data_IF_517177780901
#
_entry.id   IF_517177780901
#
_cell.length_a   1.000
_cell.length_b   1.000
_cell.length_c   1.000
_cell.angle_alpha   90.00
_cell.angle_beta   90.00
_cell.angle_gamma   90.00
#
_symmetry.space_group_name_H-M   'P 1'
#
loop_
_entity.id
_entity.type
_entity.pdbx_description
1 polymer ?
#
# COMPACT_ATOMS: atom_id res chain seq x y z
N UNK A 1 -6.86 5.83 -12.74
CA UNK A 1 -7.70 6.95 -12.60
C UNK A 1 -9.08 6.14 -12.57
N UNK A 2 -10.22 5.58 -11.71
CA UNK A 2 -11.08 5.27 -12.10
C UNK A 2 -12.68 6.47 -12.10
N UNK A 3 -13.14 6.63 -12.72
CA UNK A 3 -14.40 8.19 -13.08
C UNK A 3 -15.44 7.42 -13.46
N UNK A 4 -16.51 7.51 -12.12
CA UNK A 4 -17.78 7.00 -12.28
C UNK A 4 -18.70 8.02 -12.70
N UNK A 5 -19.67 7.44 -13.65
CA UNK A 5 -20.49 8.10 -14.34
C UNK A 5 -22.30 8.44 -13.41
N UNK A 6 -23.00 8.81 -13.67
CA UNK A 6 -24.29 8.70 -13.64
C UNK A 6 -24.71 7.57 -14.44
N UNK A 7 -25.60 6.61 -13.74
CA UNK A 7 -25.74 5.85 -15.55
C UNK A 7 -27.16 6.55 -16.24
N UNK A 8 -26.53 6.33 -17.22
CA UNK A 8 -27.86 6.37 -18.24
C UNK A 8 -28.27 5.12 -18.92
N UNK A 9 -27.76 4.04 -18.49
CA UNK A 9 -27.89 3.02 -18.46
C UNK A 9 -27.75 1.93 -17.55
N UNK A 10 -27.71 0.40 -17.31
CA UNK A 10 -27.61 -0.50 -16.55
C UNK A 10 -26.13 -1.16 -16.90
N UNK A 11 -25.24 -0.37 -17.48
CA UNK A 11 -24.01 -0.92 -17.93
C UNK A 11 -22.96 0.44 -17.73
N UNK A 12 -21.78 -0.17 -16.95
CA UNK A 12 -20.70 0.56 -17.15
C UNK A 12 -20.21 1.48 -16.42
N UNK A 13 -18.87 0.81 -15.51
CA UNK A 13 -18.28 2.15 -14.74
C UNK A 13 -16.79 2.32 -16.26
N UNK A 14 -17.17 4.24 -16.17
CA UNK A 14 -16.11 4.32 -16.84
C UNK A 14 -14.90 4.78 -15.97
N UNK A 15 -13.91 3.76 -16.89
CA UNK A 15 -12.45 4.06 -16.16
C UNK A 15 -11.91 4.78 -17.53
N UNK A 16 -10.87 5.92 -16.23
CA UNK A 16 -9.79 6.62 -17.26
C UNK A 16 -8.68 6.18 -16.22
N UNK A 17 -7.98 5.47 -17.21
CA UNK A 17 -6.52 5.33 -16.63
C UNK A 17 -5.33 5.85 -17.26
N UNK A 18 -4.57 5.98 -16.74
CA UNK A 18 -3.67 6.97 -17.37
C UNK A 18 -2.65 5.89 -16.44
N UNK A 19 -0.99 5.21 -16.86
CA UNK A 19 -0.40 4.75 -16.73
C UNK A 19 0.84 5.00 -17.88
N UNK A 20 2.10 5.52 -17.51
CA UNK A 20 2.91 5.72 -18.85
C UNK A 20 4.00 4.94 -19.47
N UNK A 21 3.44 3.71 -18.22
CA UNK A 21 4.86 2.69 -18.86
C UNK A 21 4.90 1.39 -18.31
N UNK A 22 4.00 1.16 -17.03
CA UNK A 22 4.35 -0.44 -16.82
C UNK A 22 2.44 -1.13 -16.73
N UNK A 23 1.63 -1.24 -16.90
CA UNK A 23 0.53 -1.72 -16.89
C UNK A 23 -0.35 -1.45 -18.11
N UNK A 24 -0.08 -2.28 -19.42
CA UNK A 24 -0.86 -2.13 -20.60
C UNK A 24 -2.78 -2.57 -20.51
N UNK A 25 -2.92 -3.40 -19.36
CA UNK A 25 -4.25 -3.54 -18.54
C UNK A 25 -5.37 -2.39 -19.19
N UNK A 26 -4.70 -1.66 -18.41
CA UNK A 26 -5.41 -0.66 -17.57
C UNK A 26 -5.76 0.56 -18.96
N UNK A 27 -4.73 0.21 -20.43
CA UNK A 27 -5.18 1.28 -21.20
C UNK A 27 -5.55 0.38 -22.55
N UNK A 28 -6.30 -0.23 -22.10
CA UNK A 28 -7.01 -1.26 -23.60
C UNK A 28 -8.12 -0.81 -23.73
N UNK A 29 -8.44 -0.23 -25.22
CA UNK A 29 -9.59 0.48 -25.37
C UNK A 29 -10.78 0.09 -25.22
N UNK A 30 -11.25 -1.04 -24.87
CA UNK A 30 -12.41 -2.13 -24.67
C UNK A 30 -12.44 -2.36 -22.96
N UNK A 31 -12.00 -1.53 -22.19
CA UNK A 31 -11.96 -2.09 -20.33
C UNK A 31 -12.54 -0.70 -20.02
N UNK A 32 -12.50 0.46 -20.91
CA UNK A 32 -13.30 1.81 -20.23
C UNK A 32 -14.13 2.47 -21.54
N UNK A 33 -15.23 2.77 -20.86
CA UNK A 33 -15.91 4.08 -22.26
C UNK A 33 -15.86 4.78 -22.38
N UNK A 34 -14.37 5.44 -21.76
CA UNK A 34 -13.43 6.49 -22.52
C UNK A 34 -12.13 6.58 -21.79
N UNK A 35 -11.00 6.57 -22.89
CA UNK A 35 -9.89 6.28 -22.18
C UNK A 35 -8.84 7.81 -22.66
N UNK A 36 -8.30 8.14 -21.27
CA UNK A 36 -7.70 9.57 -21.64
C UNK A 36 -6.26 9.34 -21.43
N UNK A 37 -5.62 9.12 -22.31
CA UNK A 37 -4.25 9.34 -22.40
C UNK A 37 -3.70 10.83 -22.13
N UNK A 38 -3.16 10.93 -20.94
CA UNK A 38 -2.95 12.42 -20.21
C UNK A 38 -1.87 12.00 -19.13
N UNK A 39 -1.09 13.49 -18.87
CA UNK A 39 -0.56 13.07 -17.61
C UNK A 39 -1.21 12.79 -16.18
N UNK A 40 -0.88 12.27 -15.60
CA UNK A 40 -1.33 11.96 -13.91
C UNK A 40 -1.21 13.26 -13.35
N UNK A 41 -1.20 14.91 -13.51
CA UNK A 41 -0.85 16.01 -13.23
C UNK A 41 -2.94 16.66 -11.86
N UNK A 42 -2.84 17.45 -11.49
CA UNK A 42 -3.68 17.79 -10.99
C UNK A 42 -4.75 18.67 -12.12
N UNK A 43 -3.68 19.50 -12.78
CA UNK A 43 -4.59 20.00 -13.90
C UNK A 43 -5.28 19.42 -14.68
N UNK A 44 -4.29 18.26 -15.32
CA UNK A 44 -4.98 17.28 -16.12
C UNK A 44 -6.37 16.40 -15.85
N UNK A 45 -6.31 16.09 -14.84
CA UNK A 45 -7.15 15.21 -14.14
C UNK A 45 -8.70 15.88 -13.57
N UNK A 46 -8.18 17.39 -13.37
CA UNK A 46 -9.41 18.32 -13.28
C UNK A 46 -9.82 18.42 -14.45
N UNK A 47 -9.43 18.90 -15.21
CA UNK A 47 -9.59 19.36 -17.02
C UNK A 47 -10.78 18.07 -17.45
N UNK A 48 -10.17 16.71 -17.30
CA UNK A 48 -11.19 15.31 -17.55
C UNK A 48 -12.38 15.29 -17.02
N UNK A 49 -12.49 15.83 -15.31
CA UNK A 49 -13.28 16.05 -14.34
C UNK A 49 -14.21 17.16 -14.67
N UNK A 50 -13.79 18.07 -15.13
CA UNK A 50 -14.81 19.34 -15.68
C UNK A 50 -15.75 18.76 -17.39
N UNK A 51 -15.05 18.13 -18.14
CA UNK A 51 -15.69 17.46 -19.51
C UNK A 51 -16.53 15.90 -18.77
N UNK A 52 -16.39 15.35 -17.96
CA UNK A 52 -16.82 14.28 -17.82
C UNK A 52 -17.96 13.94 -16.66
N UNK A 53 -17.73 14.97 -15.95
CA UNK A 53 -18.41 15.37 -14.80
C UNK A 53 -19.28 14.08 -13.79
N UNK A 54 -18.17 13.43 -13.46
CA UNK A 54 -18.13 12.34 -12.99
C UNK A 54 -19.08 12.37 -11.61
N UNK A 55 -19.68 11.38 -11.16
CA UNK A 55 -20.17 11.15 -9.70
C UNK A 55 -19.02 11.01 -8.29
N UNK A 56 -17.82 10.54 -8.98
CA UNK A 56 -16.75 10.58 -8.19
C UNK A 56 -15.60 10.11 -8.80
N UNK A 57 -14.38 10.14 -8.18
CA UNK A 57 -13.36 9.37 -8.60
C UNK A 57 -12.82 8.38 -7.56
N UNK A 58 -12.04 6.89 -8.11
CA UNK A 58 -11.24 5.94 -7.45
C UNK A 58 -9.88 6.34 -7.83
N UNK A 59 -9.22 6.61 -6.96
CA UNK A 59 -7.64 6.76 -6.78
C UNK A 59 -7.15 6.00 -6.77
N UNK A 60 -7.16 4.43 -5.72
CA UNK A 60 -6.85 3.23 -5.29
C UNK A 60 -6.50 2.56 -6.16
N UNK A 61 -6.31 2.01 -7.98
CA UNK A 61 -6.15 1.35 -8.87
C UNK A 61 -4.86 1.58 -9.52
N UNK A 62 -4.19 2.59 -9.27
CA UNK A 62 -2.63 3.40 -10.40
C UNK A 62 -1.80 3.27 -9.30
N UNK A 63 -1.64 2.37 -8.54
CA UNK A 63 -0.04 2.66 -7.33
C UNK A 63 -0.35 4.37 -6.59
N UNK A 64 0.87 4.46 -6.48
CA UNK A 64 1.47 6.12 -5.87
C UNK A 64 0.99 7.23 -6.31
N UNK A 65 1.19 7.39 -7.73
CA UNK A 65 0.86 8.38 -8.41
C UNK A 65 -0.52 9.25 -8.21
N UNK A 66 -1.42 8.35 -8.30
CA UNK A 66 -3.31 8.96 -8.10
C UNK A 66 -3.04 8.78 -6.97
N UNK A 67 -3.06 7.94 -5.99
CA UNK A 67 -3.21 8.24 -4.51
C UNK A 67 -2.56 9.52 -4.03
N UNK A 68 -1.14 9.78 -4.48
CA UNK A 68 -1.10 11.54 -3.92
C UNK A 68 -1.75 12.76 -4.37
N UNK A 69 -2.35 12.12 -5.30
CA UNK A 69 -3.64 13.50 -5.93
C UNK A 69 -4.72 13.71 -4.85
N UNK A 70 -5.13 12.47 -4.62
CA UNK A 70 -6.39 12.04 -3.88
C UNK A 70 -6.63 13.81 -3.38
N UNK A 71 -5.77 14.02 -2.19
CA UNK A 71 -6.10 15.50 -1.27
C UNK A 71 -6.39 16.61 -2.07
N UNK A 72 -5.57 16.79 -3.09
CA UNK A 72 -5.84 17.91 -3.79
C UNK A 72 -6.83 17.97 -4.57
N UNK A 73 -6.91 16.85 -5.02
CA UNK A 73 -8.18 16.81 -6.01
C UNK A 73 -9.37 16.70 -5.01
N UNK A 74 -9.74 16.35 -3.98
CA UNK A 74 -10.79 16.75 -2.86
C UNK A 74 -10.65 18.52 -2.45
N UNK A 75 -9.69 19.29 -2.35
CA UNK A 75 -9.52 19.92 -2.09
C UNK A 75 -10.02 21.21 -3.49
N UNK A 76 -10.17 20.44 -4.61
CA UNK A 76 -10.57 21.37 -5.45
C UNK A 76 -12.64 20.03 -6.29
N UNK A 77 -13.01 19.92 -4.82
CA UNK A 77 -14.48 19.50 -4.99
C UNK A 77 -14.38 18.68 -5.93
N UNK A 78 -13.54 17.66 -6.02
CA UNK A 78 -14.06 15.85 -6.45
C UNK A 78 -13.73 15.50 -5.45
N UNK A 79 -14.75 14.48 -5.66
CA UNK A 79 -15.50 13.23 -5.29
C UNK A 79 -14.62 12.40 -4.98
N UNK A 80 -13.98 11.77 -4.07
CA UNK A 80 -12.86 10.69 -4.08
C UNK A 80 -14.25 9.24 -3.42
N UNK A 81 -14.30 8.27 -3.91
CA UNK A 81 -15.00 7.58 -3.95
C UNK A 81 -14.10 5.97 -3.16
N UNK A 82 -14.08 5.38 -2.11
CA UNK A 82 -13.30 4.39 -1.83
C UNK A 82 -12.55 4.87 -0.37
N UNK A 83 -11.34 4.85 0.28
CA UNK A 83 -10.43 5.34 1.08
C UNK A 83 -10.24 6.08 1.35
N UNK A 84 -10.97 7.52 1.95
CA UNK A 84 -10.80 8.77 2.08
C UNK A 84 -9.24 9.25 2.15
N UNK A 85 -9.38 10.78 1.43
CA UNK A 85 -8.03 11.22 1.48
C UNK A 85 -7.26 11.31 2.79
N UNK A 86 -8.23 11.51 3.61
CA UNK A 86 -7.21 11.55 5.34
C UNK A 86 -6.74 10.37 5.95
N UNK A 87 -7.31 9.24 5.51
CA UNK A 87 -7.56 7.99 5.74
C UNK A 87 -6.14 7.88 5.22
N UNK A 88 -5.68 8.02 3.35
CA UNK A 88 -4.46 7.74 2.66
C UNK A 88 -3.71 8.50 3.49
N UNK A 89 -3.63 9.81 3.89
CA UNK A 89 -2.46 10.94 4.38
C UNK A 89 -2.05 9.85 5.46
N UNK A 90 -3.25 9.37 6.51
CA UNK A 90 -2.68 8.91 7.40
C UNK A 90 -1.93 7.57 7.37
N UNK A 91 -2.30 7.03 6.53
CA UNK A 91 -1.10 5.95 6.25
C UNK A 91 0.08 5.89 5.83
N UNK A 92 -0.39 7.10 4.70
CA UNK A 92 1.06 7.89 4.09
C UNK A 92 2.48 8.60 5.54
N UNK A 93 1.79 9.28 6.04
CA UNK A 93 2.64 9.96 6.84
C UNK A 93 2.89 9.28 8.22
N UNK A 94 4.51 9.44 8.32
CA UNK A 94 5.26 8.46 8.80
C UNK A 94 4.88 8.34 10.59
N UNK A 95 4.74 9.88 10.97
CA UNK A 95 4.75 10.33 12.08
C UNK A 95 3.00 9.81 12.51
N UNK A 96 2.29 9.97 11.90
CA UNK A 96 0.71 10.16 12.50
C UNK A 96 0.48 8.35 11.89
N UNK A 97 1.48 7.74 11.56
CA UNK A 97 1.13 6.48 11.22
C UNK A 97 1.77 5.69 12.46
N UNK A 98 2.73 5.78 12.94
CA UNK A 98 3.59 5.19 13.90
C UNK A 98 2.67 5.37 15.01
N UNK A 99 2.31 6.53 15.45
CA UNK A 99 0.95 7.06 16.35
C UNK A 99 -0.16 6.13 16.14
N UNK A 100 -0.62 5.66 14.91
CA UNK A 100 -1.73 4.81 15.28
C UNK A 100 -0.91 3.48 15.43
N UNK A 101 0.00 2.72 14.85
CA UNK A 101 0.41 1.66 15.57
C UNK A 101 0.59 1.33 16.66
N UNK A 102 1.11 2.45 17.84
CA UNK A 102 0.92 2.75 18.82
C UNK A 102 0.11 2.25 20.05
N UNK A 103 -1.01 3.00 18.71
CA UNK A 103 -2.61 3.13 19.59
C UNK A 103 -3.46 1.84 19.83
N UNK A 104 -2.74 0.99 18.52
CA UNK A 104 -3.36 -0.31 18.61
C UNK A 104 -2.29 -1.16 19.11
N UNK A 105 -1.62 -0.74 19.93
CA UNK A 105 -0.65 -2.09 20.66
C UNK A 105 0.20 -3.03 19.84
N UNK A 106 0.03 -2.43 18.44
CA UNK A 106 0.78 -2.98 17.42
C UNK A 106 2.22 -2.62 17.42
N UNK A 107 2.88 -3.43 16.76
CA UNK A 107 4.52 -3.26 16.57
C UNK A 107 5.40 -3.26 15.19
N UNK A 108 6.43 -2.04 15.18
CA UNK A 108 7.02 -1.54 14.08
C UNK A 108 8.33 -1.54 14.30
N UNK A 109 9.35 -2.12 13.75
CA UNK A 109 11.07 -1.78 13.50
C UNK A 109 11.30 -0.60 14.66
N UNK A 110 11.82 -0.58 15.26
CA UNK A 110 12.51 0.81 15.87
C UNK A 110 13.18 1.40 14.62
N UNK A 111 12.67 3.03 14.34
CA UNK A 111 12.90 3.72 13.78
C UNK A 111 13.60 4.79 14.22
N UNK A 112 14.31 6.04 13.11
CA UNK A 112 14.72 7.52 13.56
C UNK A 112 14.54 8.06 11.98
N UNK A 113 14.76 9.54 13.02
CA UNK A 113 15.21 9.96 11.09
C UNK A 113 16.44 11.16 12.00
N UNK A 114 17.24 11.53 10.72
CA UNK A 114 18.51 12.30 10.86
C UNK A 114 18.28 13.60 9.27
N UNK A 115 18.70 14.86 10.16
CA UNK A 115 19.52 14.94 9.20
C UNK A 115 21.01 15.85 8.86
N UNK A 116 21.39 15.18 9.81
CA UNK A 116 22.77 15.42 9.28
C UNK A 116 23.79 14.10 9.87
N UNK A 117 24.85 14.22 9.56
CA UNK A 117 25.86 12.89 9.73
C UNK A 117 25.63 12.49 11.10
N UNK A 118 26.41 13.71 11.55
CA UNK A 118 26.30 13.64 13.29
C UNK A 118 25.48 12.45 14.40
N UNK A 119 24.07 13.18 13.85
CA UNK A 119 22.75 13.31 14.73
C UNK A 119 22.58 11.00 13.44
N UNK A 120 22.43 11.20 12.90
CA UNK A 120 22.38 10.01 11.41
C UNK A 120 23.19 8.82 12.73
N UNK A 121 24.75 9.37 12.97
CA UNK A 121 25.65 7.86 14.01
C UNK A 121 24.90 8.33 15.37
N UNK A 122 24.35 9.27 16.02
CA UNK A 122 23.72 8.81 17.09
C UNK A 122 22.24 7.96 17.33
N UNK A 123 21.81 8.08 16.31
CA UNK A 123 20.63 7.41 16.11
C UNK A 123 20.77 6.25 15.96
N UNK A 124 21.94 6.11 15.29
CA UNK A 124 22.13 4.44 14.63
C UNK A 124 22.72 3.63 15.62
N UNK A 125 23.33 4.44 16.89
CA UNK A 125 24.09 3.85 17.66
C UNK A 125 22.76 3.35 18.87
N UNK A 126 21.69 4.33 18.93
CA UNK A 126 20.40 4.00 19.78
C UNK A 126 19.56 2.99 19.08
N UNK A 127 19.48 2.84 18.15
CA UNK A 127 18.66 1.49 17.63
C UNK A 127 19.74 0.61 17.33
N UNK A 128 20.59 0.69 16.90
CA UNK A 128 21.80 -0.79 16.78
C UNK A 128 21.64 -1.19 15.39
N UNK A 129 22.64 -2.00 14.76
CA UNK A 129 22.94 -2.17 13.65
C UNK A 129 22.46 -3.78 13.68
N UNK A 130 22.10 -4.14 12.61
CA UNK A 130 22.12 -3.65 11.14
C UNK A 130 21.27 -2.54 11.14
N UNK A 131 21.17 -1.34 9.94
CA UNK A 131 20.05 -0.74 9.33
C UNK A 131 19.61 -0.91 8.17
N UNK A 132 18.28 -0.34 8.54
CA UNK A 132 17.81 -0.25 6.80
C UNK A 132 18.17 1.72 6.56
N UNK A 133 18.95 2.01 5.60
CA UNK A 133 18.83 3.42 5.45
C UNK A 133 18.19 4.05 4.20
N UNK A 134 17.68 4.74 3.80
CA UNK A 134 16.98 5.75 2.90
C UNK A 134 17.10 7.26 2.78
N UNK A 135 17.09 7.75 1.99
CA UNK A 135 16.38 8.78 1.71
C UNK A 135 14.30 9.15 2.01
N UNK A 136 13.94 10.34 2.53
CA UNK A 136 12.89 10.47 3.18
C UNK A 136 12.00 10.59 1.98
N UNK A 137 12.59 10.72 1.02
CA UNK A 137 11.72 11.10 -0.52
C UNK A 137 11.92 10.68 -1.53
N UNK A 138 12.70 9.47 -1.73
CA UNK A 138 13.03 8.64 -2.69
C UNK A 138 12.38 7.56 -2.85
N UNK A 139 11.48 7.48 -4.03
CA UNK A 139 10.55 7.12 -4.49
C UNK A 139 11.25 5.30 -5.73
N UNK A 140 10.45 4.13 -4.89
CA UNK A 140 11.07 3.02 -5.42
C UNK A 140 12.41 2.54 -5.35
N UNK A 141 12.65 2.45 -3.99
CA UNK A 141 14.21 1.19 -3.41
C UNK A 141 15.22 2.37 -4.15
N UNK A 142 15.36 3.08 -4.77
CA UNK A 142 16.51 3.94 -5.15
C UNK A 142 17.23 4.46 -4.12
N UNK A 143 18.22 4.63 -3.82
CA UNK A 143 19.39 4.75 -2.94
C UNK A 143 19.02 4.51 -1.61
N UNK A 144 18.11 3.01 -1.11
CA UNK A 144 17.80 1.79 0.01
C UNK A 144 19.44 1.33 -0.04
N UNK A 145 19.85 1.07 1.13
CA UNK A 145 21.13 0.20 1.64
C UNK A 145 21.56 -0.20 3.15
N UNK A 146 21.08 -1.46 3.07
CA UNK A 146 21.37 -2.03 4.49
C UNK A 146 23.00 -1.20 4.92
N UNK A 147 22.99 -1.01 6.24
CA UNK A 147 24.33 -0.71 6.32
C UNK A 147 24.60 -1.28 8.04
N UNK A 148 26.25 -2.08 8.22
CA UNK A 148 26.47 -2.85 9.33
C UNK A 148 27.00 -2.18 10.58
N UNK A 149 27.43 -1.25 10.31
CA UNK A 149 28.50 0.09 11.11
C UNK A 149 28.01 0.76 10.81
N UNK A 150 29.02 2.24 11.84
CA UNK A 150 29.10 3.47 11.61
C UNK A 150 29.69 4.02 10.14
N UNK A 151 31.08 2.93 9.82
CA UNK A 151 31.80 3.09 8.67
C UNK A 151 31.02 3.37 7.18
N UNK A 152 29.90 2.25 6.99
CA UNK A 152 28.94 2.27 6.12
C UNK A 152 27.48 3.38 6.12
N UNK A 153 27.48 3.25 7.17
CA UNK A 153 26.62 4.90 7.77
C UNK A 153 27.02 5.86 7.25
N UNK A 154 28.47 6.24 7.63
CA UNK A 154 28.79 7.45 7.30
C UNK A 154 29.46 7.81 5.29
N UNK A 155 29.40 6.85 4.99
CA UNK A 155 29.37 6.69 3.35
C UNK A 155 28.89 6.78 2.95
N UNK A 156 27.40 6.36 3.18
CA UNK A 156 26.20 6.71 2.80
C UNK A 156 25.93 7.67 2.84
N UNK A 157 25.37 8.35 4.23
CA UNK A 157 25.86 9.81 4.74
C UNK A 157 26.63 10.61 3.61
N UNK A 158 27.38 10.77 2.96
CA UNK A 158 27.84 11.36 2.35
C UNK A 158 27.70 11.32 0.71
N UNK A 159 27.33 10.48 0.17
CA UNK A 159 26.52 10.15 -0.85
C UNK A 159 24.89 10.76 -1.14
N UNK A 160 24.08 10.47 0.04
CA UNK A 160 22.71 10.35 0.01
C UNK A 160 22.45 11.80 0.41
N UNK A 161 23.55 12.86 1.44
CA UNK A 161 23.11 13.92 1.65
C UNK A 161 23.93 14.97 0.12
N UNK A 162 24.39 14.61 -0.37
CA UNK A 162 24.39 15.65 -1.85
C UNK A 162 23.74 15.51 -2.95
N UNK A 163 22.85 14.39 -2.50
CA UNK A 163 21.82 13.90 -3.69
C UNK A 163 20.53 14.67 -3.20
N UNK A 164 20.41 14.63 -1.99
CA UNK A 164 19.09 15.26 -1.20
C UNK A 164 19.15 16.60 -0.59
N UNK A 165 19.36 17.93 -0.60
CA UNK A 165 19.21 19.08 0.02
C UNK A 165 18.53 19.13 0.97
N UNK A 166 18.34 18.80 2.26
CA UNK A 166 17.97 19.55 3.16
C UNK A 166 17.05 17.76 3.28
N UNK A 167 16.65 17.11 2.66
CA UNK A 167 16.20 15.72 3.08
C UNK A 167 16.54 15.19 4.36
N UNK A 168 15.52 14.30 5.45
CA UNK A 168 16.33 13.75 6.60
C UNK A 168 16.07 12.16 5.83
N UNK A 169 17.15 11.48 6.42
CA UNK A 169 17.72 10.04 5.95
C UNK A 169 16.96 9.23 7.19
N UNK A 170 15.88 8.88 6.60
CA UNK A 170 15.30 7.48 7.38
C UNK A 170 16.63 6.21 7.74
N UNK A 171 16.37 5.82 9.06
CA UNK A 171 16.98 5.08 9.89
C UNK A 171 16.24 4.19 10.89
N UNK A 172 15.74 2.75 9.82
CA UNK A 172 15.03 1.61 10.28
C UNK A 172 16.19 0.18 10.58
N UNK A 173 15.62 -0.43 11.92
CA UNK A 173 16.36 -0.89 12.21
C UNK A 173 15.79 -2.41 11.47
N UNK A 174 17.19 -3.35 10.69
CA UNK A 174 16.65 -4.47 10.00
C UNK A 174 16.28 -5.40 10.55
N UNK A 175 15.70 -6.19 10.34
CA UNK A 175 14.82 -7.41 10.53
C UNK A 175 15.28 -8.36 9.79
N UNK A 176 16.95 -8.71 10.20
CA UNK A 176 17.79 -10.22 9.89
C UNK A 176 16.89 -11.68 9.79
N UNK A 177 16.84 -11.81 8.74
CA UNK A 177 16.00 -13.54 8.23
C UNK A 177 14.52 -13.32 9.03
N UNK A 178 14.34 -12.24 9.02
CA UNK A 178 12.79 -12.17 9.05
C UNK A 178 11.83 -12.72 7.60
N UNK A 179 10.50 -13.49 8.03
CA UNK A 179 9.54 -13.72 7.19
C UNK A 179 8.53 -12.49 6.94
N UNK A 180 8.75 -11.88 5.59
CA UNK A 180 7.63 -11.44 5.23
C UNK A 180 6.87 -11.73 4.25
N UNK A 181 5.68 -11.23 4.91
CA UNK A 181 4.19 -11.86 4.97
C UNK A 181 3.33 -10.12 4.41
N UNK A 182 2.81 -10.40 3.22
CA UNK A 182 1.90 -9.38 2.34
C UNK A 182 0.27 -9.88 2.67
N UNK A 183 -0.68 -9.13 3.09
CA UNK A 183 -1.83 -9.33 3.22
C UNK A 183 -2.77 -8.63 2.64
N UNK A 184 -3.76 -9.02 1.76
CA UNK A 184 -4.95 -8.25 0.99
C UNK A 184 -5.82 -8.58 1.71
N UNK A 185 -6.81 -7.22 1.67
CA UNK A 185 -8.19 -7.36 2.65
C UNK A 185 -8.63 -6.45 1.66
N UNK A 186 -10.27 -6.77 1.59
CA UNK A 186 -11.40 -6.19 0.74
C UNK A 186 -12.41 -5.89 2.87
N UNK A 187 -12.39 -4.28 1.89
CA UNK A 187 -13.47 -3.36 3.35
C UNK A 187 -14.47 -2.68 2.69
N UNK A 188 -15.63 -2.96 3.21
CA UNK A 188 -16.64 -1.76 2.93
C UNK A 188 -16.99 -0.87 3.90
N UNK A 189 -15.88 -0.46 4.51
CA UNK A 189 -16.09 0.70 6.18
C UNK A 189 -17.03 -0.29 7.11
N UNK A 190 -17.20 -1.45 7.25
CA UNK A 190 -17.96 -1.78 8.23
C UNK A 190 -17.14 -3.27 8.39
N UNK A 191 -16.86 -4.32 7.52
CA UNK A 191 -17.03 -5.23 7.52
C UNK A 191 -15.48 -5.60 6.56
N UNK A 192 -14.44 -6.35 6.97
CA UNK A 192 -13.08 -6.85 6.86
C UNK A 192 -12.86 -8.22 6.57
N UNK A 193 -12.32 -8.09 5.36
CA UNK A 193 -12.48 -9.77 4.62
C UNK A 193 -11.19 -9.88 4.12
N UNK A 194 -10.31 -11.06 4.43
CA UNK A 194 -8.88 -11.25 4.09
C UNK A 194 -9.32 -11.63 2.77
N UNK A 195 -8.37 -11.83 1.87
CA UNK A 195 -8.31 -11.31 0.31
C UNK A 195 -7.24 -12.63 -0.02
N UNK A 196 -6.27 -12.51 1.22
CA UNK A 196 -4.94 -13.71 0.33
C UNK A 196 -4.19 -12.78 1.74
N UNK A 197 -2.96 -14.28 2.55
CA UNK A 197 -2.38 -14.24 2.82
C UNK A 197 -1.00 -14.60 2.27
N UNK A 198 0.15 -14.08 1.80
CA UNK A 198 1.24 -14.82 1.12
C UNK A 198 2.90 -14.23 2.14
N UNK A 199 3.11 -15.51 2.17
CA UNK A 199 4.72 -15.64 2.88
C UNK A 199 5.64 -15.83 1.46
N UNK A 200 6.69 -14.64 1.67
CA UNK A 200 7.63 -14.86 1.05
C UNK A 200 8.53 -15.33 0.90
N UNK A 201 9.26 -16.14 -0.24
CA UNK A 201 10.51 -17.36 -0.12
C UNK A 201 11.51 -16.48 0.08
N UNK A 202 12.38 -15.64 -0.51
CA UNK A 202 13.25 -14.19 -0.31
C UNK A 202 13.49 -14.04 0.70
N UNK A 203 14.35 -13.74 1.33
CA UNK A 203 14.81 -12.89 2.69
C UNK A 203 14.31 -11.60 2.27
N UNK A 204 14.11 -10.61 3.51
CA UNK A 204 13.49 -10.18 4.05
C UNK A 204 14.67 -8.78 3.58
N UNK A 205 13.37 -7.66 3.11
CA UNK A 205 14.78 -6.58 2.54
C UNK A 205 14.83 -6.76 0.79
N UNK A 206 13.88 -7.78 0.05
CA UNK A 206 13.84 -7.86 -1.08
C UNK A 206 12.32 -7.47 -1.53
N UNK A 207 12.37 -6.57 -2.46
CA UNK A 207 11.23 -6.00 -2.65
C UNK A 207 10.39 -6.85 -3.48
N UNK A 208 8.96 -6.87 -2.29
CA UNK A 208 7.63 -7.72 -2.63
C UNK A 208 7.44 -7.74 -4.61
N UNK A 209 7.26 -7.17 -5.45
CA UNK A 209 7.66 -6.99 -6.57
C UNK A 209 8.67 -8.42 -6.76
N UNK A 210 9.71 -8.26 -6.62
CA UNK A 210 10.81 -9.22 -6.88
C UNK A 210 10.89 -10.76 -6.12
N UNK A 211 10.42 -10.84 -5.59
CA UNK A 211 9.74 -11.94 -4.68
C UNK A 211 9.15 -12.45 -5.07
N UNK A 212 9.53 -14.05 -4.82
CA UNK A 212 8.31 -15.02 -4.90
C UNK A 212 7.54 -14.89 -3.77
N UNK A 213 6.42 -15.55 -3.64
CA UNK A 213 5.62 -15.69 -2.82
C UNK A 213 4.65 -16.80 -2.57
N UNK A 214 4.32 -17.56 -1.51
CA UNK A 214 3.39 -18.97 -1.49
C UNK A 214 2.38 -18.34 -1.07
N UNK A 215 1.36 -19.04 -1.21
CA UNK A 215 -0.30 -18.77 -1.10
C UNK A 215 -0.87 -20.35 -0.87
N UNK A 216 -1.25 -20.67 -0.02
CA UNK A 216 -1.34 -20.29 1.52
C UNK A 216 0.48 -19.97 1.86
N UNK A 217 0.71 -19.47 3.11
CA UNK A 217 1.80 -19.65 3.77
C UNK A 217 2.06 -20.79 4.16
N UNK A 218 2.86 -21.22 4.26
CA UNK A 218 3.95 -22.62 4.51
C UNK A 218 4.75 -22.85 5.26
N UNK A 219 5.16 -21.86 6.44
CA UNK A 219 6.19 -21.71 7.00
C UNK A 219 5.54 -21.75 8.55
N UNK A 220 4.91 -20.56 8.42
CA UNK A 220 3.83 -20.11 9.68
C UNK A 220 2.68 -20.48 10.43
N UNK A 221 2.54 -20.96 11.73
CA UNK A 221 2.17 -21.54 11.99
C UNK A 221 0.69 -20.60 12.15
N UNK A 222 -0.88 -21.59 12.41
CA UNK A 222 -2.20 -20.92 12.37
C UNK A 222 -2.22 -19.95 13.49
N UNK A 223 -1.55 -19.90 14.28
CA UNK A 223 -1.46 -18.53 15.51
C UNK A 223 -0.91 -17.35 15.12
N UNK A 224 0.49 -17.79 14.75
CA UNK A 224 0.60 -16.45 13.96
C UNK A 224 0.40 -15.45 13.00
N UNK A 225 -0.47 -16.71 11.79
CA UNK A 225 -1.51 -15.98 11.02
C UNK A 225 -2.77 -15.49 11.52
N UNK A 226 -3.61 -16.24 12.79
CA UNK A 226 -4.43 -16.07 13.40
C UNK A 226 -4.18 -14.17 13.74
N UNK A 227 -3.23 -14.17 14.65
CA UNK A 227 -2.50 -12.76 15.13
C UNK A 227 -2.70 -11.70 14.06
N UNK A 228 -1.82 -12.70 12.94
CA UNK A 228 -1.93 -11.46 11.57
C UNK A 228 -3.21 -10.60 11.04
N UNK A 229 -3.79 -11.66 10.62
CA UNK A 229 -5.33 -11.57 10.74
C UNK A 229 -6.11 -10.48 11.73
N UNK A 230 -5.92 -10.57 12.57
CA UNK A 230 -6.17 -9.41 14.25
C UNK A 230 -5.76 -8.15 13.71
N UNK A 231 -4.07 -8.12 13.77
CA UNK A 231 -3.89 -6.94 13.49
C UNK A 231 -3.97 -6.27 11.98
N UNK A 232 -4.09 -6.64 10.80
CA UNK A 232 -4.45 -6.17 9.93
C UNK A 232 -5.95 -6.00 10.17
N UNK A 233 -7.19 -6.64 10.42
CA UNK A 233 -8.05 -6.01 10.61
C UNK A 233 -8.31 -4.95 11.34
N UNK A 234 -7.30 -4.77 12.52
CA UNK A 234 -7.24 -3.74 13.40
C UNK A 234 -7.15 -2.39 12.45
N UNK A 235 -6.51 -2.41 11.65
CA UNK A 235 -5.54 -1.37 11.16
C UNK A 235 -6.36 -0.80 10.15
N UNK A 236 -7.11 -1.65 9.55
CA UNK A 236 -8.07 -1.65 8.42
C UNK A 236 -9.58 -1.22 9.14
N UNK A 237 -10.18 -1.15 10.17
CA UNK A 237 -10.85 -0.47 10.34
C UNK A 237 -10.28 1.29 11.22
N UNK A 238 -9.43 1.40 11.93
CA UNK A 238 -8.96 2.62 12.08
C UNK A 238 -9.05 3.31 11.30
N UNK A 239 -8.23 2.90 10.05
CA UNK A 239 -8.43 3.68 8.94
C UNK A 239 -9.51 3.63 7.63
N UNK A 240 -10.46 3.42 8.84
CA UNK A 240 -11.71 3.47 8.00
C UNK A 240 -11.91 2.83 6.26
N UNK A 241 -11.07 1.92 6.57
CA UNK A 241 -10.87 1.60 4.44
C UNK A 241 -11.82 1.05 4.25
N UNK A 242 -12.35 1.52 3.06
CA UNK A 242 -13.05 0.88 1.76
C UNK A 242 -12.61 0.96 0.34
N UNK A 243 -12.81 -0.36 0.01
CA UNK A 243 -12.22 -0.93 -1.33
C UNK A 243 -10.68 -2.16 -0.97
N UNK A 244 -9.83 -1.83 -0.92
CA UNK A 244 -8.53 -2.54 -0.98
C UNK A 244 -7.94 -1.73 0.10
N UNK A 245 -7.18 -2.73 1.22
CA UNK A 245 -5.65 -3.03 1.32
C UNK A 245 -4.45 -3.37 1.43
N UNK A 246 -3.53 -3.52 1.05
CA UNK A 246 -2.46 -4.55 1.57
C UNK A 246 -1.33 -4.23 2.88
N UNK A 247 -1.06 -4.91 3.02
CA UNK A 247 -0.38 -4.92 4.64
C UNK A 247 0.88 -5.34 4.62
N UNK A 248 2.24 -5.10 4.74
CA UNK A 248 3.38 -5.99 4.90
C UNK A 248 3.95 -5.75 6.33
N UNK A 249 3.48 -7.14 6.39
CA UNK A 249 4.45 -7.54 7.91
C UNK A 249 5.57 -8.34 7.65
N UNK A 250 6.60 -8.61 9.32
CA UNK A 250 7.62 -9.38 9.22
C UNK A 250 7.34 -9.78 10.17
N UNK A 251 7.61 -10.91 10.31
CA UNK A 251 7.58 -12.09 11.69
C UNK A 251 9.06 -12.56 11.79
N UNK A 252 9.97 -12.35 13.15
CA UNK A 252 11.04 -12.74 13.36
C UNK A 252 10.70 -12.83 15.59
N UNK A 253 11.51 -13.53 15.84
CA UNK A 253 11.15 -14.36 17.31
C UNK A 253 10.00 -13.90 17.95
N UNK A 254 9.25 -15.11 17.27
CA UNK A 254 8.02 -14.66 17.77
C UNK A 254 6.97 -13.48 17.80
N UNK A 255 7.95 -12.32 16.98
CA UNK A 255 6.93 -11.23 17.17
C UNK A 255 6.56 -10.76 15.50
N UNK A 256 5.70 -10.20 15.83
CA UNK A 256 4.96 -9.46 14.09
C UNK A 256 5.23 -7.81 14.27
N UNK A 257 5.91 -7.63 13.21
CA UNK A 257 6.31 -6.25 12.75
C UNK A 257 5.47 -5.95 12.02
N UNK A 258 4.44 -4.66 11.92
CA UNK A 258 3.96 -3.44 10.86
C UNK A 258 5.28 -2.94 9.75
N UNK A 259 5.40 -3.49 8.59
CA UNK A 259 6.30 -2.29 7.90
C UNK A 259 5.84 -1.31 7.27
N UNK A 260 4.31 -1.59 6.51
CA UNK A 260 3.72 -0.49 5.87
C UNK A 260 2.54 -1.24 5.48
N UNK A 261 1.44 -0.19 5.95
CA UNK A 261 -0.31 -0.19 4.88
C UNK A 261 -0.35 0.61 3.70
N UNK A 262 -0.88 -0.21 2.99
CA UNK A 262 -1.28 0.86 1.33
C UNK A 262 -2.53 0.70 1.30
N UNK A 263 -3.39 1.65 1.65
CA UNK A 263 -4.88 1.33 1.33
C UNK A 263 -5.59 1.73 -0.12
N UNK A 264 -4.82 0.47 -0.74
CA UNK A 264 -5.09 0.73 -2.33
C UNK A 264 -4.69 -0.44 -2.88
N UNK A 265 -5.16 -0.67 -4.16
CA UNK A 265 -4.25 -2.61 -4.90
C UNK A 265 -3.22 -2.34 -4.91
N UNK A 266 -2.40 -3.32 -4.56
CA UNK A 266 -1.45 -3.84 -4.26
C UNK A 266 -0.74 -4.38 -5.91
N UNK A 267 0.11 -4.85 -5.64
CA UNK A 267 0.20 -5.63 -6.48
C UNK A 267 0.17 -7.14 -7.01
N UNK A 268 0.01 -7.83 -5.78
CA UNK A 268 -0.47 -9.08 -4.82
C UNK A 268 -2.16 -9.33 -5.86
N UNK A 269 -2.76 -8.37 -5.54
CA UNK A 269 -3.89 -8.90 -6.14
C UNK A 269 -4.36 -9.24 -7.03
N UNK A 270 -4.27 -9.24 -8.00
CA UNK A 270 -4.02 -10.03 -9.75
C UNK A 270 -3.65 -11.49 -9.10
N UNK A 271 -2.34 -12.07 -8.57
CA UNK A 271 -2.11 -13.00 -8.57
C UNK A 271 -2.99 -13.57 -7.11
N UNK A 272 -3.54 -12.94 -6.40
CA UNK A 272 -4.25 -13.30 -5.25
C UNK A 272 -5.72 -13.41 -5.71
N UNK A 273 -6.17 -13.07 -6.34
CA UNK A 273 -7.20 -13.41 -7.45
C UNK A 273 -6.96 -14.92 -8.49
N UNK A 274 -5.89 -14.85 -8.95
CA UNK A 274 -5.94 -15.68 -10.10
C UNK A 274 -5.99 -17.42 -9.09
N UNK A 275 -5.04 -16.89 -8.24
CA UNK A 275 -5.14 -18.44 -7.32
C UNK A 275 -5.95 -18.66 -6.69
N UNK A 276 -7.14 -17.47 -6.04
CA UNK A 276 -8.20 -18.57 -5.32
C UNK A 276 -9.08 -18.22 -6.07
N UNK A 277 -9.58 -17.70 -7.37
CA UNK A 277 -10.49 -17.63 -8.54
C UNK A 277 -11.61 -16.41 -7.96
N UNK A 278 -10.91 -15.95 -7.18
CA UNK A 278 -12.02 -14.37 -6.54
C UNK A 278 -11.46 -13.58 -7.42
N UNK A 279 -12.40 -12.53 -7.88
CA UNK A 279 -12.20 -11.33 -8.73
C UNK A 279 -11.90 -10.47 -7.28
N UNK A 280 -10.77 -9.64 -6.45
CA UNK A 280 -10.88 -9.08 -5.46
C UNK A 280 -11.19 -7.46 -5.71
N UNK A 281 -10.29 -7.06 -6.88
CA UNK A 281 -10.77 -6.01 -7.36
C UNK A 281 -12.47 -5.61 -7.75
N UNK A 282 -12.83 -6.69 -8.57
CA UNK A 282 -14.41 -6.16 -9.26
C UNK A 282 -14.69 -5.89 -7.25
N UNK A 283 -14.84 -6.61 -6.25
CA UNK A 283 -15.70 -7.07 -4.93
C UNK A 283 -15.40 -5.73 -4.61
N UNK A 284 -14.18 -5.15 -4.61
CA UNK A 284 -13.29 -3.49 -3.66
C UNK A 284 -14.63 -2.55 -4.51
N UNK A 285 -14.40 -2.35 -5.64
CA UNK A 285 -15.27 -1.37 -7.03
C UNK A 285 -16.77 -1.67 -6.22
N UNK A 286 -17.36 -2.80 -6.14
CA UNK A 286 -18.56 -2.77 -5.65
C UNK A 286 -18.97 -2.05 -4.11
N UNK A 287 -18.20 -2.47 -3.60
CA UNK A 287 -17.79 -1.71 -2.20
C UNK A 287 -17.56 -0.48 -2.05
N UNK A 288 -16.72 -0.05 -2.80
CA UNK A 288 -16.58 1.40 -3.13
C UNK A 288 -17.98 2.20 -3.24
N UNK A 289 -18.40 1.75 -4.47
CA UNK A 289 -19.68 2.09 -4.96
C UNK A 289 -21.06 2.13 -4.07
N UNK A 290 -21.01 0.95 -2.56
CA UNK A 290 -21.74 1.02 -1.65
C UNK A 290 -22.72 -0.05 -1.55
N UNK A 291 -22.23 -1.35 -2.55
CA UNK A 291 -22.27 -2.71 -2.29
C UNK A 291 -21.64 -3.28 -1.18
N UNK A 292 -22.41 -3.69 -0.34
CA UNK A 292 -21.66 -4.04 0.99
C UNK A 292 -20.93 -5.69 0.97
N UNK A 293 -19.83 -5.73 1.48
CA UNK A 293 -19.40 -7.44 0.99
C UNK A 293 -20.37 -8.29 1.50
N UNK A 294 -21.25 -8.53 2.64
CA UNK A 294 -22.37 -9.18 2.54
C UNK A 294 -23.04 -9.58 1.55
N UNK A 295 -23.86 -8.31 0.83
CA UNK A 295 -24.64 -8.54 -0.41
C UNK A 295 -23.96 -8.97 -1.29
N UNK A 296 -22.73 -8.90 -1.66
CA UNK A 296 -21.85 -9.72 -2.80
C UNK A 296 -21.69 -10.86 -2.49
N UNK A 297 -21.87 -11.81 -0.88
CA UNK A 297 -21.70 -12.78 -0.66
C UNK A 297 -20.08 -13.21 -0.18
N UNK A 298 -19.43 -12.06 0.04
CA UNK A 298 -17.98 -11.86 0.49
C UNK A 298 -17.92 -12.19 1.98
N UNK A 299 -17.78 -13.02 2.48
CA UNK A 299 -17.98 -12.81 4.06
C UNK A 299 -17.03 -13.73 4.48
N UNK A 300 -15.90 -14.34 3.87
CA UNK A 300 -14.74 -15.14 4.41
C UNK A 300 -14.01 -15.29 3.46
N UNK A 301 -12.64 -15.39 4.08
CA UNK A 301 -11.20 -15.32 3.67
C UNK A 301 -11.42 -16.15 2.30
N UNK A 302 -10.88 -15.84 1.51
CA UNK A 302 -10.25 -16.29 0.26
C UNK A 302 -9.47 -17.63 0.34
N UNK A 303 -9.78 -18.64 0.49
CA UNK A 303 -8.74 -19.74 0.06
C UNK A 303 -8.65 -20.26 -0.83
N UNK A 304 -7.58 -20.66 -1.36
CA UNK A 304 -7.27 -21.50 -2.69
C UNK A 304 -8.12 -23.01 -2.99
N UNK A 305 -8.42 -22.53 -4.04
CA UNK A 305 -8.97 -23.82 -4.47
C UNK A 305 -8.08 -25.20 -4.46
N UNK A 306 -8.34 -26.42 -3.48
CA UNK A 306 -7.49 -27.60 -3.83
C UNK A 306 -7.11 -28.08 -5.08
N UNK A 307 -6.34 -27.93 -5.59
CA UNK A 307 -6.04 -28.36 -7.40
C UNK A 307 -5.52 -29.78 -6.81
#
# INVERSE_FOLDING_TARGET
>A
LMIRRRPRSTQGVSSAASDVYKRQVSTDYDISDRLYFEPLTLEDVLAVIEVEKPEGIIVHYGGQTPLKLARALALNGANIIGTSPESIDLAEDRERFQKMIRKLGLKQPVNSTARSKEQAVIEANAIGFPLVVRPSYVLGGRAMEIVYDNESLERYMQTAVQVSNDSPVLLDSFLDHAIEVDIDVVCDGKDVVIGGIMEHIEQAGIHSGDSACSLPPYSLSNGVLDEMRRQVKLMAKELNVVGLMNTQLAYQDDEIYVIEVNPRASRTIPFVSKATGISLANIAVRAMTGISLKKQGFIKEAIGKDT
#
